data_IF_083722731372
#
_entry.id   IF_083722731372
#
_cell.length_a   1.000
_cell.length_b   1.000
_cell.length_c   1.000
_cell.angle_alpha   90.00
_cell.angle_beta   90.00
_cell.angle_gamma   90.00
#
_symmetry.space_group_name_H-M   'P 1'
#
loop_
_entity.id
_entity.type
_entity.pdbx_description
1 polymer ?
#
# COMPACT_ATOMS: atom_id res chain seq x y z
N UNK A 1 7.62 -47.07 -1.65
CA UNK A 1 6.70 -46.83 -2.70
C UNK A 1 5.59 -46.90 -1.92
N UNK A 2 4.41 -45.47 -1.90
CA UNK A 2 5.23 -44.36 -2.65
C UNK A 2 4.68 -43.13 -1.31
N UNK A 3 5.21 -42.18 -1.86
CA UNK A 3 4.96 -40.76 -0.96
C UNK A 3 4.60 -39.96 -1.84
N UNK A 4 2.97 -39.74 -1.89
CA UNK A 4 2.46 -38.62 -2.52
C UNK A 4 2.64 -37.55 -2.32
N UNK A 5 2.95 -36.76 -3.06
CA UNK A 5 3.83 -35.23 -3.47
C UNK A 5 2.48 -34.53 -3.65
N UNK A 6 1.97 -33.86 -2.54
CA UNK A 6 0.91 -32.79 -2.58
C UNK A 6 1.70 -31.57 -2.70
N UNK A 7 2.58 -30.80 -3.78
CA UNK A 7 3.20 -29.64 -3.92
C UNK A 7 2.09 -28.23 -4.32
N UNK A 8 2.11 -27.94 -3.16
CA UNK A 8 1.48 -26.89 -2.67
C UNK A 8 1.36 -25.70 -4.26
N UNK A 9 0.35 -25.75 -4.97
CA UNK A 9 -0.24 -24.63 -6.17
C UNK A 9 0.23 -23.04 -5.32
N UNK A 10 0.67 -22.91 -5.69
CA UNK A 10 1.31 -21.28 -5.65
C UNK A 10 0.20 -20.76 -7.02
N UNK A 11 -0.37 -20.29 -5.85
CA UNK A 11 -1.86 -19.52 -6.32
C UNK A 11 -1.22 -18.13 -7.19
N UNK A 12 -0.75 -18.08 -8.41
CA UNK A 12 -0.85 -16.58 -8.88
C UNK A 12 -1.54 -15.75 -8.61
N UNK A 13 -1.28 -15.00 -8.09
CA UNK A 13 -2.64 -13.84 -7.89
C UNK A 13 -3.05 -12.82 -9.32
N UNK A 14 -4.56 -12.99 -9.56
CA UNK A 14 -4.54 -12.07 -10.77
C UNK A 14 -4.21 -11.17 -11.09
N UNK A 15 -3.71 -10.59 -12.32
CA UNK A 15 -2.47 -9.61 -12.51
C UNK A 15 -2.94 -8.30 -12.29
N UNK A 16 -4.19 -7.78 -11.79
CA UNK A 16 -4.43 -6.58 -11.41
C UNK A 16 -4.48 -6.65 -9.55
N UNK A 17 -4.45 -8.36 -8.98
CA UNK A 17 -4.34 -7.78 -8.01
C UNK A 17 -2.71 -8.18 -7.38
N UNK A 18 -2.24 -8.29 -8.63
CA UNK A 18 -0.39 -8.24 -8.33
C UNK A 18 -0.25 -6.83 -7.97
N UNK A 19 -0.85 -6.05 -9.01
CA UNK A 19 -0.75 -4.55 -8.79
C UNK A 19 -0.61 -3.66 -7.99
N UNK A 20 -2.03 -4.25 -7.27
CA UNK A 20 -2.51 -3.56 -6.30
C UNK A 20 -1.79 -3.84 -4.59
N UNK A 21 -1.40 -5.01 -5.15
CA UNK A 21 -0.57 -5.66 -3.68
C UNK A 21 1.22 -4.85 -3.77
N UNK A 22 1.95 -4.79 -4.96
CA UNK A 22 3.24 -4.26 -5.76
C UNK A 22 2.56 -2.44 -4.63
N UNK A 23 1.35 -1.87 -5.23
CA UNK A 23 1.60 -0.40 -4.14
C UNK A 23 1.55 -0.63 -2.74
N UNK A 24 0.84 -1.46 -2.74
CA UNK A 24 0.40 -1.88 -1.25
C UNK A 24 1.73 -2.06 -0.25
N UNK A 25 2.31 -2.99 -0.90
CA UNK A 25 3.99 -3.35 -0.41
C UNK A 25 4.85 -2.25 -0.24
N UNK A 26 4.73 -1.41 -1.39
CA UNK A 26 5.91 -0.22 -0.98
C UNK A 26 5.07 0.58 -0.23
N UNK A 27 3.70 1.16 -0.28
CA UNK A 27 3.35 2.23 0.60
C UNK A 27 3.77 1.36 2.42
N UNK A 28 3.22 0.13 2.89
CA UNK A 28 3.58 -0.34 3.76
C UNK A 28 5.36 -0.65 4.07
N UNK A 29 6.09 -0.17 3.29
CA UNK A 29 7.77 0.07 3.54
C UNK A 29 7.99 1.38 3.39
N UNK A 30 7.10 2.14 3.04
CA UNK A 30 7.28 3.96 2.92
C UNK A 30 8.12 4.62 4.29
N UNK A 31 9.15 5.33 3.88
CA UNK A 31 9.50 6.14 4.99
C UNK A 31 8.48 7.07 5.48
N UNK A 32 7.53 7.59 4.69
CA UNK A 32 6.06 8.52 4.84
C UNK A 32 5.50 7.22 5.71
N UNK A 33 4.92 6.10 5.60
CA UNK A 33 3.85 5.60 6.46
C UNK A 33 4.62 5.38 7.85
N UNK A 34 5.99 4.50 7.47
CA UNK A 34 6.37 4.50 9.21
C UNK A 34 7.15 6.08 10.03
N UNK A 35 6.58 6.91 8.98
CA UNK A 35 7.10 8.18 10.33
C UNK A 35 5.50 8.57 10.54
N UNK A 36 4.55 8.39 10.00
CA UNK A 36 3.52 8.59 10.23
C UNK A 36 2.83 7.86 11.80
N UNK A 37 2.92 6.50 11.13
CA UNK A 37 2.65 5.32 11.77
C UNK A 37 3.51 5.35 13.66
N UNK A 38 4.52 5.79 13.75
CA UNK A 38 5.32 6.20 15.33
C UNK A 38 4.35 7.66 15.62
N UNK A 39 4.57 8.57 14.80
CA UNK A 39 4.27 9.72 15.21
C UNK A 39 2.46 9.73 15.49
N UNK A 40 1.55 9.35 15.04
CA UNK A 40 -0.08 9.07 15.55
C UNK A 40 0.70 7.89 16.22
N UNK A 41 0.97 7.15 16.81
CA UNK A 41 1.18 5.75 18.01
C UNK A 41 1.35 7.20 19.53
N UNK A 42 2.47 7.80 18.97
CA UNK A 42 3.31 8.29 20.02
C UNK A 42 1.88 9.39 20.47
N UNK A 43 1.19 10.38 19.94
CA UNK A 43 0.52 10.91 19.91
C UNK A 43 -1.19 10.45 20.18
N UNK A 44 -1.41 9.82 20.26
CA UNK A 44 -2.87 8.95 19.95
C UNK A 44 -2.76 7.54 21.67
N UNK A 45 -1.75 7.37 21.30
CA UNK A 45 -1.51 6.07 22.15
C UNK A 45 -2.19 5.11 21.74
N UNK A 46 -2.75 4.91 20.35
CA UNK A 46 -3.48 4.10 19.86
C UNK A 46 -2.29 3.08 18.50
N UNK A 47 -3.07 2.21 18.31
CA UNK A 47 -2.54 1.50 17.13
C UNK A 47 -2.96 2.17 16.05
N UNK A 48 -1.78 2.32 14.54
CA UNK A 48 -2.13 2.25 13.78
C UNK A 48 -1.38 1.15 13.05
N UNK A 49 -2.24 0.72 11.81
CA UNK A 49 -2.13 -0.47 10.66
C UNK A 49 -2.40 0.05 9.31
N UNK A 50 -1.43 -0.50 8.16
CA UNK A 50 -1.73 -0.20 6.56
C UNK A 50 -1.94 -1.87 6.60
N UNK A 51 -3.54 -2.26 5.58
CA UNK A 51 -3.67 -3.27 5.37
C UNK A 51 -4.14 -3.32 4.67
N UNK A 52 -4.18 -4.53 3.63
CA UNK A 52 -4.82 -5.36 2.15
C UNK A 52 -6.43 -5.27 2.78
N UNK A 53 -7.38 -5.39 1.73
CA UNK A 53 -8.75 -6.28 1.63
C UNK A 53 -8.48 -8.01 1.98
N UNK A 54 -7.16 -8.16 2.55
CA UNK A 54 -6.90 -9.78 2.90
C UNK A 54 -6.93 -9.93 3.99
N UNK A 55 -7.99 -10.39 5.04
CA UNK A 55 -8.59 -10.36 5.76
C UNK A 55 -7.41 -11.96 6.89
N UNK A 56 -7.66 -12.84 5.99
CA UNK A 56 -7.38 -14.24 6.58
C UNK A 56 -6.07 -14.12 7.35
N UNK A 57 -4.79 -13.26 7.29
CA UNK A 57 -3.61 -13.73 8.12
C UNK A 57 -3.50 -12.48 9.08
N UNK A 58 -4.43 -11.85 9.35
CA UNK A 58 -4.77 -10.47 10.41
C UNK A 58 -4.53 -10.99 11.66
N UNK A 59 -5.38 -11.72 11.75
CA UNK A 59 -5.11 -12.70 12.94
C UNK A 59 -4.03 -13.03 13.78
N UNK A 60 -2.99 -13.96 13.10
CA UNK A 60 -1.66 -13.87 13.09
C UNK A 60 -0.71 -13.52 12.27
N UNK A 61 -0.66 -12.19 12.08
CA UNK A 61 0.72 -11.34 12.07
C UNK A 61 1.25 -11.35 13.28
N UNK A 62 3.00 -10.92 12.75
CA UNK A 62 3.49 -10.08 13.95
C UNK A 62 3.66 -9.20 14.51
N UNK A 63 2.63 -7.92 14.21
CA UNK A 63 2.89 -6.63 14.23
C UNK A 63 2.08 -6.50 15.75
N UNK A 64 2.51 -7.07 16.59
CA UNK A 64 2.30 -7.08 18.13
C UNK A 64 2.22 -5.40 18.62
N UNK A 65 3.08 -4.51 18.04
CA UNK A 65 3.10 -3.38 18.52
C UNK A 65 2.23 -2.57 18.01
N UNK A 66 1.59 -2.99 17.15
CA UNK A 66 0.09 -2.29 16.52
C UNK A 66 -0.99 -2.64 16.49
N UNK A 67 -0.97 -3.77 17.89
CA UNK A 67 -1.98 -4.49 18.42
C UNK A 67 -2.65 -4.14 19.80
N UNK A 68 -3.90 -3.96 20.39
CA UNK A 68 -4.03 -3.85 21.69
C UNK A 68 -3.53 -4.80 22.27
N UNK A 69 -2.71 -5.39 23.82
CA UNK A 69 -2.64 -6.44 24.33
C UNK A 69 -3.78 -7.44 24.44
N UNK A 70 -5.19 -6.56 24.80
CA UNK A 70 -6.26 -7.70 24.74
C UNK A 70 -6.50 -8.22 23.18
N UNK A 71 -6.33 -7.50 22.09
CA UNK A 71 -6.44 -8.28 20.56
C UNK A 71 -5.29 -9.31 20.18
N UNK A 72 -4.51 -9.13 20.96
CA UNK A 72 -3.40 -10.35 20.59
C UNK A 72 -3.75 -11.08 21.10
N UNK A 73 -4.18 -11.52 22.31
CA UNK A 73 -4.32 -12.42 23.16
C UNK A 73 -6.00 -13.00 22.73
N UNK A 74 -6.92 -12.23 22.47
CA UNK A 74 -7.70 -12.71 22.04
C UNK A 74 -7.89 -13.50 20.90
N UNK A 75 -7.21 -13.15 19.82
CA UNK A 75 -7.12 -13.96 18.70
C UNK A 75 -5.88 -15.41 18.69
N UNK A 76 -5.77 -15.85 19.79
CA UNK A 76 -5.00 -17.17 20.16
C UNK A 76 -6.25 -17.76 19.79
N UNK A 77 -7.51 -17.45 20.48
CA UNK A 77 -8.59 -18.28 20.39
C UNK A 77 -9.54 -18.26 19.24
N UNK A 78 -9.40 -19.81 18.77
CA UNK A 78 -9.34 -19.98 17.30
C UNK A 78 -11.08 -19.31 16.69
N UNK A 79 -12.02 -19.43 17.93
CA UNK A 79 -13.36 -19.34 17.79
C UNK A 79 -13.39 -17.33 17.86
N UNK A 80 -12.48 -16.89 18.85
CA UNK A 80 -12.40 -15.11 18.66
C UNK A 80 -12.02 -14.75 17.64
N UNK A 81 -10.41 -15.23 16.85
CA UNK A 81 -9.85 -14.90 15.40
C UNK A 81 -11.19 -15.18 14.44
N UNK A 82 -12.09 -16.05 14.24
CA UNK A 82 -13.08 -16.17 13.27
C UNK A 82 -14.25 -14.86 13.30
N UNK A 83 -14.54 -14.57 14.61
CA UNK A 83 -15.58 -13.61 14.82
C UNK A 83 -14.87 -12.33 14.55
N UNK A 84 -13.43 -12.01 14.65
CA UNK A 84 -12.57 -10.98 14.34
C UNK A 84 -12.45 -10.95 13.14
N UNK A 85 -12.02 -11.66 12.33
CA UNK A 85 -12.28 -11.98 11.00
C UNK A 85 -12.90 -11.42 10.21
N UNK A 86 -14.69 -11.68 10.87
CA UNK A 86 -15.89 -11.29 9.66
C UNK A 86 -15.85 -10.03 10.48
N UNK A 87 -15.95 -9.56 11.83
CA UNK A 87 -16.16 -8.14 12.29
C UNK A 87 -15.26 -7.46 10.57
N UNK A 88 -14.07 -7.84 10.92
CA UNK A 88 -12.98 -6.80 10.07
C UNK A 88 -13.14 -6.73 8.97
N UNK A 89 -13.94 -7.89 8.50
CA UNK A 89 -14.46 -7.92 6.80
C UNK A 89 -15.76 -7.17 6.50
N UNK A 90 -16.76 -7.03 7.32
CA UNK A 90 -17.78 -6.52 7.48
C UNK A 90 -17.51 -4.53 7.28
N UNK A 91 -16.23 -4.31 8.26
CA UNK A 91 -15.93 -2.77 8.16
C UNK A 91 -15.18 -2.31 7.15
N UNK A 92 -14.34 -3.34 6.26
CA UNK A 92 -13.93 -2.66 5.36
C UNK A 92 -14.31 -2.71 4.11
N UNK A 93 -15.83 -3.47 3.84
CA UNK A 93 -16.64 -3.25 3.10
C UNK A 93 -17.73 -2.26 3.25
N UNK A 94 -17.84 -1.91 4.37
CA UNK A 94 -18.61 -0.62 4.73
C UNK A 94 -17.70 0.89 4.35
N UNK A 95 -15.85 0.38 4.86
CA UNK A 95 -15.02 1.72 4.53
C UNK A 95 -14.99 1.83 2.80
N UNK A 96 -14.82 0.74 2.31
CA UNK A 96 -14.79 0.60 1.10
C UNK A 96 -15.85 1.40 0.38
N UNK A 97 -17.13 1.40 0.58
CA UNK A 97 -18.57 2.22 0.04
C UNK A 97 -18.27 3.46 0.98
N UNK A 98 -18.62 3.54 1.93
CA UNK A 98 -19.11 4.91 2.63
C UNK A 98 -17.71 6.01 2.97
N UNK A 99 -16.00 5.08 2.71
CA UNK A 99 -15.19 6.19 3.20
C UNK A 99 -14.87 5.20 4.49
N UNK A 100 -14.59 6.32 5.50
CA UNK A 100 -13.91 6.24 6.78
C UNK A 100 -15.58 5.67 7.30
N UNK A 101 -14.86 4.18 7.69
CA UNK A 101 -15.72 3.56 8.97
C UNK A 101 -15.64 2.73 9.83
N UNK A 102 -16.36 3.16 10.78
CA UNK A 102 -15.90 2.55 12.42
C UNK A 102 -16.87 1.62 12.94
N UNK A 103 -16.55 0.48 13.77
CA UNK A 103 -17.74 -0.53 13.92
C UNK A 103 -17.20 -0.90 15.26
N UNK A 104 -18.52 -1.78 16.19
CA UNK A 104 -18.21 -2.05 17.58
C UNK A 104 -17.46 -3.44 17.16
N UNK A 105 -16.60 -4.17 17.73
CA UNK A 105 -16.75 -5.55 17.83
C UNK A 105 -17.72 -6.47 18.77
N UNK A 106 -17.56 -7.21 18.47
CA UNK A 106 -18.07 -8.06 19.79
C UNK A 106 -17.70 -8.10 20.87
N UNK A 107 -16.44 -7.98 21.16
CA UNK A 107 -16.15 -7.62 22.54
C UNK A 107 -15.96 -6.03 22.98
N UNK A 108 -17.25 -4.88 22.47
CA UNK A 108 -17.46 -3.85 22.50
C UNK A 108 -16.05 -3.13 21.86
N UNK A 109 -15.00 -3.37 21.60
CA UNK A 109 -13.82 -2.48 21.30
C UNK A 109 -14.70 -1.74 19.71
N UNK A 110 -14.25 -0.46 19.64
CA UNK A 110 -14.44 0.39 18.54
C UNK A 110 -13.11 -0.26 17.67
N UNK A 111 -13.35 -0.11 16.44
CA UNK A 111 -12.37 -0.04 15.22
C UNK A 111 -12.43 0.79 13.95
N UNK A 112 -12.12 1.21 13.57
CA UNK A 112 -12.05 2.10 11.85
C UNK A 112 -11.18 1.92 10.92
N UNK A 113 -11.73 1.49 10.14
CA UNK A 113 -10.65 1.59 8.94
C UNK A 113 -11.13 2.84 7.47
N UNK A 114 -10.26 2.96 7.05
CA UNK A 114 -10.09 4.54 6.72
C UNK A 114 -9.10 3.96 5.08
N UNK A 115 -10.12 4.04 3.71
CA UNK A 115 -9.74 3.44 2.45
C UNK A 115 -8.34 4.27 1.98
N UNK A 116 -7.67 3.69 1.62
CA UNK A 116 -6.40 4.29 0.47
C UNK A 116 -6.54 3.85 -0.57
N UNK A 117 -6.83 4.55 -1.79
CA UNK A 117 -7.44 4.10 -2.74
C UNK A 117 -6.37 4.75 -3.73
N UNK A 118 -6.14 3.94 -4.82
CA UNK A 118 -6.28 4.00 -6.42
C UNK A 118 -7.14 4.22 -7.54
N UNK A 119 -7.67 5.61 -7.83
CA UNK A 119 -8.62 6.49 -8.55
C UNK A 119 -10.25 5.86 -7.47
N UNK A 120 -10.87 5.06 -7.97
CA UNK A 120 -11.71 4.06 -7.62
C UNK A 120 -11.25 2.62 -6.69
N UNK A 121 -10.34 2.71 -6.94
CA UNK A 121 -9.82 0.86 -6.35
C UNK A 121 -9.44 1.40 -5.05
N UNK A 122 -9.63 0.62 -3.83
CA UNK A 122 -9.06 0.80 -2.38
C UNK A 122 -7.84 -0.39 -2.45
N UNK A 123 -6.71 -0.28 -2.39
CA UNK A 123 -5.70 -0.60 -2.64
C UNK A 123 -4.61 -1.09 -0.86
N UNK A 124 -5.58 -0.10 -0.28
CA UNK A 124 -5.26 -0.27 1.38
C UNK A 124 -6.25 -0.12 2.37
N UNK A 125 -6.19 -0.10 3.39
CA UNK A 125 -6.97 0.45 4.53
C UNK A 125 -5.97 0.90 5.84
N UNK A 126 -5.86 2.56 6.54
CA UNK A 126 -5.62 2.32 7.46
C UNK A 126 -6.32 2.00 8.15
N UNK A 127 -5.50 1.60 9.61
CA UNK A 127 -6.71 1.05 10.52
C UNK A 127 -6.33 1.28 12.02
N UNK A 128 -7.22 1.67 12.81
CA UNK A 128 -6.83 1.71 14.34
C UNK A 128 -8.03 1.71 15.16
N UNK A 129 -8.00 1.69 16.57
CA UNK A 129 -9.00 1.41 17.60
C UNK A 129 -8.59 0.85 18.33
N UNK A 130 -9.07 -0.52 18.60
CA UNK A 130 -9.14 -1.44 19.52
C UNK A 130 -8.86 -0.69 21.29
N UNK A 131 -9.84 -0.05 21.21
CA UNK A 131 -10.42 0.48 22.43
C UNK A 131 -11.72 0.40 22.76
N UNK A 132 -11.96 1.00 23.77
CA UNK A 132 -13.86 1.52 24.11
C UNK A 132 -14.25 2.90 24.25
N UNK A 133 -15.31 3.15 24.33
CA UNK A 133 -15.99 4.18 23.99
C UNK A 133 -16.11 5.00 25.51
N UNK A 134 -16.11 3.51 26.42
CA UNK A 134 -16.89 3.56 27.91
C UNK A 134 -15.84 2.89 28.54
N UNK A 135 -15.75 2.82 29.87
CA UNK A 135 -14.93 2.27 30.79
C UNK A 135 -15.49 0.58 30.97
N UNK A 136 -14.52 -0.34 30.43
CA UNK A 136 -14.67 -1.70 30.60
C UNK A 136 -15.83 -2.79 31.91
N UNK A 137 -16.78 -2.78 31.96
CA UNK A 137 -17.28 -3.74 32.99
C UNK A 137 -17.41 -5.13 33.05
N UNK A 138 -17.92 -5.49 34.10
CA UNK A 138 -17.61 -6.79 34.63
C UNK A 138 -18.94 -7.94 33.74
N UNK A 139 -19.87 -7.29 33.65
CA UNK A 139 -20.83 -7.89 32.85
C UNK A 139 -20.68 -8.07 31.56
N UNK A 140 -20.04 -7.24 30.72
CA UNK A 140 -19.72 -7.43 29.16
C UNK A 140 -18.16 -7.99 28.90
N UNK A 141 -17.50 -8.13 30.10
CA UNK A 141 -16.68 -9.50 29.71
C UNK A 141 -16.75 -10.50 30.02
N UNK A 142 -17.98 -10.90 30.44
CA UNK A 142 -18.79 -12.34 30.60
C UNK A 142 -19.38 -12.24 29.83
N UNK A 143 -19.93 -11.43 28.61
CA UNK A 143 -20.88 -11.70 28.11
C UNK A 143 -19.56 -11.87 26.68
N UNK A 144 -18.33 -11.39 26.70
CA UNK A 144 -17.97 -11.66 25.68
C UNK A 144 -17.37 -13.04 25.88
N UNK A 145 -16.55 -13.57 27.09
CA UNK A 145 -16.28 -14.85 27.35
C UNK A 145 -17.09 -15.93 26.90
N UNK A 146 -18.82 -15.76 27.21
CA UNK A 146 -19.68 -17.01 26.90
C UNK A 146 -19.47 -16.71 25.33
N UNK A 147 -19.28 -15.83 24.49
CA UNK A 147 -19.58 -15.52 23.29
C UNK A 147 -18.38 -16.61 22.70
N UNK A 148 -17.15 -16.40 22.99
CA UNK A 148 -15.95 -16.99 22.46
C UNK A 148 -15.71 -18.23 23.17
N UNK A 149 -16.48 -18.78 23.62
CA UNK A 149 -16.50 -20.23 24.40
C UNK A 149 -15.35 -20.20 25.93
N UNK A 150 -15.81 -20.10 26.68
CA UNK A 150 -14.92 -20.05 28.11
C UNK A 150 -14.12 -20.87 28.06
N UNK A 151 -14.47 -22.53 27.78
CA UNK A 151 -13.96 -23.75 27.92
C UNK A 151 -12.66 -23.96 27.02
N UNK A 152 -12.70 -23.16 26.33
CA UNK A 152 -11.30 -23.74 24.85
C UNK A 152 -10.11 -22.25 25.07
N UNK A 153 -10.61 -21.49 26.64
CA UNK A 153 -9.07 -20.92 26.65
C UNK A 153 -8.72 -21.50 28.37
N UNK A 154 -7.16 -21.73 28.19
CA UNK A 154 -6.54 -22.27 29.45
C UNK A 154 -6.76 -21.30 30.65
N UNK A 155 -7.45 -21.66 31.82
CA UNK A 155 -7.18 -20.78 32.78
C UNK A 155 -6.49 -19.47 33.27
N UNK A 156 -4.83 -20.21 33.18
CA UNK A 156 -3.78 -19.20 32.89
C UNK A 156 -3.98 -18.23 32.02
N UNK A 157 -4.51 -18.29 31.11
CA UNK A 157 -4.56 -17.29 30.07
C UNK A 157 -5.90 -16.41 29.84
N UNK A 158 -7.11 -17.08 30.45
CA UNK A 158 -8.25 -16.30 30.91
C UNK A 158 -7.84 -15.06 31.87
N UNK A 159 -7.00 -15.40 32.82
CA UNK A 159 -6.61 -14.41 33.83
C UNK A 159 -5.94 -13.10 33.16
N UNK A 160 -4.97 -13.71 32.11
CA UNK A 160 -3.82 -12.41 31.33
C UNK A 160 -4.87 -11.76 30.25
N UNK A 161 -6.03 -12.63 29.97
CA UNK A 161 -6.92 -12.07 28.97
C UNK A 161 -8.00 -10.56 28.81
N UNK A 162 -8.46 -11.44 30.97
CA UNK A 162 -9.14 -10.42 31.16
C UNK A 162 -8.74 -9.65 31.90
N UNK A 163 -7.13 -9.34 32.11
CA UNK A 163 -6.21 -8.11 32.84
C UNK A 163 -6.04 -7.37 31.75
N UNK A 164 -5.64 -8.00 30.49
CA UNK A 164 -5.63 -6.80 29.58
C UNK A 164 -6.88 -5.82 28.54
N UNK A 165 -8.18 -6.88 28.83
CA UNK A 165 -9.55 -6.09 28.87
C UNK A 165 -9.93 -4.84 29.58
N UNK A 166 -9.44 -4.79 31.32
CA UNK A 166 -10.01 -4.38 31.91
C UNK A 166 -8.41 -2.79 31.88
N UNK A 167 -7.08 -3.04 31.40
CA UNK A 167 -6.51 -2.40 30.43
C UNK A 167 -6.37 -1.59 29.61
N UNK A 168 -7.50 -2.19 28.56
CA UNK A 168 -7.87 -1.46 27.41
C UNK A 168 -8.38 0.16 27.60
N UNK A 169 -7.95 0.84 26.75
CA UNK A 169 -7.77 2.39 26.59
C UNK A 169 -9.08 2.69 26.62
N UNK A 170 -9.94 3.59 27.35
CA UNK A 170 -11.49 4.31 26.74
C UNK A 170 -11.01 5.49 26.29
N UNK A 171 -11.45 6.00 25.26
CA UNK A 171 -11.26 7.45 24.68
C UNK A 171 -13.00 7.95 24.91
N UNK A 172 -12.86 9.53 24.41
CA UNK A 172 -14.19 9.98 24.44
C UNK A 172 -14.40 9.95 22.83
N UNK A 173 -15.75 10.37 22.61
CA UNK A 173 -16.25 9.76 20.71
C UNK A 173 -15.72 11.12 20.47
N UNK A 174 -15.59 12.30 20.62
CA UNK A 174 -15.33 13.46 20.09
C UNK A 174 -13.78 13.59 19.54
N UNK A 175 -13.02 13.10 20.60
CA UNK A 175 -11.48 13.03 20.43
C UNK A 175 -11.42 12.15 19.54
N UNK A 176 -12.13 10.87 19.37
CA UNK A 176 -11.45 9.44 18.74
C UNK A 176 -12.00 10.06 17.18
N UNK A 177 -13.19 10.98 17.20
CA UNK A 177 -13.43 11.35 15.64
C UNK A 177 -12.84 12.23 15.24
N UNK A 178 -11.77 13.18 16.09
CA UNK A 178 -10.73 14.29 15.52
C UNK A 178 -9.72 13.35 15.22
N UNK A 179 -9.01 11.87 15.59
CA UNK A 179 -7.93 11.35 15.47
C UNK A 179 -8.69 10.97 14.29
N UNK A 180 -9.75 10.23 13.47
CA UNK A 180 -10.24 9.65 12.20
C UNK A 180 -10.23 10.70 11.64
N UNK A 181 -10.47 12.13 11.67
CA UNK A 181 -9.96 13.17 10.69
C UNK A 181 -8.80 12.89 10.02
N UNK A 182 -8.13 13.48 11.23
CA UNK A 182 -6.94 13.66 11.10
C UNK A 182 -5.78 12.55 10.14
N UNK A 183 -6.78 11.15 10.32
CA UNK A 183 -6.27 9.86 9.64
C UNK A 183 -6.48 10.03 8.07
N UNK A 184 -7.87 10.09 7.86
CA UNK A 184 -8.70 10.47 6.62
C UNK A 184 -7.58 11.56 6.09
N UNK A 185 -7.00 12.51 6.56
CA UNK A 185 -6.33 13.79 5.44
C UNK A 185 -4.70 12.71 5.74
N UNK A 186 -4.11 12.00 6.34
CA UNK A 186 -3.15 11.14 5.78
C UNK A 186 -3.54 10.15 4.44
N UNK A 187 -4.56 9.72 4.62
CA UNK A 187 -5.40 8.30 3.79
C UNK A 187 -5.05 8.91 2.54
N UNK A 188 -5.78 10.33 2.47
CA UNK A 188 -5.61 11.19 0.96
C UNK A 188 -4.40 11.54 0.79
N UNK A 189 -3.18 11.55 1.39
CA UNK A 189 -2.16 11.87 1.09
C UNK A 189 -1.75 10.55 0.58
N UNK A 190 -1.55 9.39 0.91
CA UNK A 190 -1.48 8.09 0.56
C UNK A 190 -1.59 7.83 -0.75
N UNK A 191 -3.10 8.03 -0.93
CA UNK A 191 -3.34 7.78 -2.00
C UNK A 191 -3.09 8.48 -3.25
N UNK A 192 -2.98 9.71 -2.91
CA UNK A 192 -1.99 10.61 -4.43
C UNK A 192 -1.02 10.16 -4.70
N UNK A 193 -0.19 9.68 -3.30
CA UNK A 193 0.92 8.69 -3.60
C UNK A 193 0.61 7.64 -4.38
N UNK A 194 -0.08 7.04 -4.35
CA UNK A 194 -0.38 5.43 -4.98
C UNK A 194 -0.59 5.68 -6.31
N UNK A 195 -1.71 6.64 -6.88
CA UNK A 195 -1.46 7.42 -8.46
C UNK A 195 0.12 7.16 -8.54
N UNK A 196 0.72 8.27 -8.19
CA UNK A 196 2.30 8.46 -8.70
C UNK A 196 3.00 6.89 -9.05
N UNK A 197 3.21 6.35 -8.01
CA UNK A 197 4.05 5.04 -7.72
C UNK A 197 3.74 4.43 -9.13
N UNK A 198 1.74 4.31 -9.28
CA UNK A 198 1.16 3.60 -10.27
C UNK A 198 1.73 4.11 -11.88
N UNK A 199 1.94 5.28 -11.66
CA UNK A 199 2.05 5.82 -13.08
C UNK A 199 3.45 5.41 -13.47
N UNK A 200 4.15 5.78 -12.50
CA UNK A 200 5.86 5.52 -12.29
C UNK A 200 6.03 4.03 -12.79
N UNK A 201 5.69 3.02 -11.94
CA UNK A 201 5.64 1.68 -12.66
C UNK A 201 5.39 1.64 -14.15
N UNK A 202 4.06 2.15 -14.41
CA UNK A 202 3.44 1.22 -15.39
C UNK A 202 4.37 1.97 -17.20
N UNK A 203 4.81 3.44 -16.53
CA UNK A 203 5.79 3.90 -17.50
C UNK A 203 7.06 3.04 -18.10
N UNK A 204 7.49 2.70 -16.81
CA UNK A 204 8.78 2.03 -16.66
C UNK A 204 8.62 0.57 -17.27
N UNK A 205 7.86 0.03 -17.09
CA UNK A 205 7.43 -1.45 -17.61
C UNK A 205 7.44 -1.37 -19.17
N UNK A 206 6.85 -0.25 -19.52
CA UNK A 206 6.37 -0.38 -21.41
C UNK A 206 7.02 1.11 -21.40
N UNK A 207 8.59 1.22 -21.50
CA UNK A 207 8.93 2.10 -22.07
C UNK A 207 9.06 2.06 -23.42
N UNK A 208 9.05 0.80 -24.32
CA UNK A 208 9.42 -0.16 -25.14
C UNK A 208 8.25 0.19 -26.16
N UNK A 209 7.64 0.18 -25.37
CA UNK A 209 5.72 0.53 -26.35
C UNK A 209 5.54 1.92 -26.29
N UNK A 210 4.39 2.06 -27.05
CA UNK A 210 3.44 3.41 -27.43
C UNK A 210 2.53 3.78 -25.98
N UNK A 211 2.98 4.79 -25.38
CA UNK A 211 2.08 5.25 -23.97
C UNK A 211 1.55 6.54 -24.30
N UNK A 212 0.20 6.26 -25.32
CA UNK A 212 -0.29 7.26 -25.37
C UNK A 212 -1.34 7.84 -23.76
N UNK A 213 -1.70 9.01 -23.82
CA UNK A 213 -2.18 9.60 -22.42
C UNK A 213 -3.24 8.66 -21.51
N UNK A 214 -4.34 8.56 -23.08
CA UNK A 214 -5.74 7.85 -22.35
C UNK A 214 -4.84 6.45 -21.50
N UNK A 215 -4.09 5.89 -21.81
CA UNK A 215 -3.62 4.48 -21.20
C UNK A 215 -3.27 4.77 -20.20
N UNK A 216 -2.21 5.36 -20.32
CA UNK A 216 -1.89 6.17 -18.67
C UNK A 216 -2.29 6.94 -17.95
N UNK A 217 -3.55 7.50 -18.07
CA UNK A 217 -4.60 7.69 -17.45
C UNK A 217 -5.42 7.17 -16.68
N UNK A 218 -5.73 6.09 -17.40
CA UNK A 218 -6.71 4.53 -17.21
C UNK A 218 -5.94 3.69 -16.30
N UNK A 219 -4.57 4.23 -16.07
CA UNK A 219 -4.18 3.01 -15.09
C UNK A 219 -3.82 3.82 -13.89
N UNK A 220 -4.14 4.93 -13.90
CA UNK A 220 -3.82 5.65 -12.93
C UNK A 220 -5.51 6.41 -12.22
N UNK A 221 -6.22 5.67 -12.79
CA UNK A 221 -8.22 5.80 -12.47
C UNK A 221 -8.22 6.97 -12.51
N UNK A 222 -8.01 7.90 -13.85
CA UNK A 222 -8.17 9.51 -13.61
C UNK A 222 -8.53 9.41 -15.13
N UNK A 223 -9.29 11.05 -14.99
CA UNK A 223 -9.52 11.36 -16.29
C UNK A 223 -8.25 11.91 -17.53
N UNK A 224 -8.15 12.03 -18.24
CA UNK A 224 -6.54 12.70 -19.11
C UNK A 224 -6.31 14.35 -18.64
N UNK A 225 -7.47 14.92 -18.21
CA UNK A 225 -7.32 16.40 -17.86
C UNK A 225 -6.91 16.14 -16.62
N UNK A 226 -7.43 15.41 -15.62
CA UNK A 226 -6.93 15.49 -14.49
C UNK A 226 -5.94 15.03 -14.07
N UNK A 227 -5.31 13.32 -14.56
CA UNK A 227 -3.67 13.22 -15.26
C UNK A 227 -3.15 14.24 -15.07
N UNK A 228 -3.56 15.21 -16.69
CA UNK A 228 -2.14 15.79 -17.18
C UNK A 228 -1.69 17.10 -15.84
N UNK A 229 -2.69 17.51 -15.47
CA UNK A 229 -2.74 18.59 -14.08
C UNK A 229 -2.27 17.79 -13.08
N UNK A 230 -2.29 16.99 -12.03
CA UNK A 230 -2.04 15.97 -11.63
C UNK A 230 -0.09 15.79 -11.73
N UNK A 231 -0.35 15.17 -12.82
CA UNK A 231 1.40 14.83 -13.16
C UNK A 231 2.20 15.79 -13.57
N UNK A 232 1.78 17.26 -14.21
CA UNK A 232 2.31 17.97 -14.21
C UNK A 232 2.65 19.09 -12.50
N UNK A 233 1.72 19.21 -11.93
CA UNK A 233 1.87 19.52 -10.62
C UNK A 233 2.76 18.59 -9.52
N UNK A 234 3.16 17.44 -9.63
CA UNK A 234 4.12 16.87 -9.10
C UNK A 234 5.76 15.99 -9.50
N UNK A 235 5.69 16.28 -10.96
CA UNK A 235 6.62 15.96 -11.61
C UNK A 235 7.37 17.55 -12.27
N UNK A 236 6.79 18.53 -12.53
CA UNK A 236 7.28 19.94 -13.20
C UNK A 236 7.38 19.35 -14.41
N UNK A 237 6.70 18.45 -15.11
CA UNK A 237 6.85 17.80 -16.63
C UNK A 237 5.62 17.33 -16.93
N UNK A 238 5.94 17.56 -18.54
CA UNK A 238 4.50 16.85 -19.32
C UNK A 238 4.51 15.40 -19.13
N UNK A 239 3.76 14.69 -18.99
CA UNK A 239 3.58 13.05 -19.96
C UNK A 239 4.63 12.74 -20.63
N UNK A 240 4.69 13.32 -21.60
CA UNK A 240 5.10 12.84 -22.94
C UNK A 240 7.04 13.47 -23.09
N UNK A 241 7.43 14.47 -22.19
CA UNK A 241 9.04 15.01 -21.39
C UNK A 241 9.14 13.74 -20.27
N UNK A 242 8.61 13.57 -19.55
CA UNK A 242 9.08 12.41 -18.65
C UNK A 242 9.23 10.96 -19.29
N UNK A 243 8.22 10.12 -20.03
CA UNK A 243 8.44 9.08 -20.86
C UNK A 243 10.04 9.61 -21.91
N UNK A 244 10.11 10.48 -22.43
CA UNK A 244 11.62 11.06 -22.79
C UNK A 244 12.54 10.71 -22.15
N UNK A 245 12.35 11.52 -21.12
CA UNK A 245 13.54 11.68 -20.05
C UNK A 245 13.62 9.91 -19.53
N UNK A 246 12.93 8.88 -19.29
CA UNK A 246 12.98 7.43 -18.96
C UNK A 246 13.66 6.92 -20.26
N UNK A 247 13.36 7.02 -21.03
CA UNK A 247 14.47 6.38 -22.45
C UNK A 247 15.38 6.83 -22.78
N UNK A 248 15.60 8.55 -22.57
CA UNK A 248 16.82 8.87 -22.93
C UNK A 248 18.07 8.05 -22.22
N UNK A 249 17.54 8.01 -20.25
CA UNK A 249 18.41 7.67 -19.08
C UNK A 249 18.40 6.29 -19.35
N UNK A 250 17.54 5.14 -19.95
CA UNK A 250 17.84 3.94 -20.47
C UNK A 250 19.02 3.89 -21.80
N UNK A 251 18.43 4.55 -22.40
CA UNK A 251 19.60 4.67 -23.46
C UNK A 251 21.26 4.92 -22.99
N UNK A 252 21.03 6.19 -22.41
CA UNK A 252 22.68 6.01 -21.45
C UNK A 252 23.65 4.83 -20.71
N UNK A 253 22.73 4.13 -20.54
CA UNK A 253 23.07 2.86 -19.71
C UNK A 253 23.30 1.62 -20.79
N UNK A 254 22.60 2.06 -22.29
CA UNK A 254 23.08 0.94 -23.61
C UNK A 254 23.90 1.29 -24.20
N UNK A 255 24.28 2.33 -24.18
CA UNK A 255 25.34 3.02 -24.85
C UNK A 255 26.70 2.46 -24.47
N UNK A 256 26.76 2.61 -23.11
CA UNK A 256 27.85 2.24 -22.35
C UNK A 256 28.14 0.59 -23.40
N UNK A 257 27.08 -0.08 -23.85
CA UNK A 257 27.56 -1.55 -24.37
C UNK A 257 28.29 -0.98 -25.75
N UNK A 258 29.44 -1.24 -26.26
CA UNK A 258 30.35 -0.82 -27.14
C UNK A 258 29.58 -1.61 -28.43
N UNK A 259 29.12 -2.97 -28.50
CA UNK A 259 28.72 -3.92 -29.51
C UNK A 259 27.34 -3.73 -29.62
N UNK A 260 26.62 -2.82 -28.99
CA UNK A 260 25.19 -2.34 -29.40
C UNK A 260 25.27 -0.96 -30.50
N UNK A 261 24.11 -1.11 -31.97
CA UNK A 261 24.10 -0.21 -32.56
C UNK A 261 23.16 1.20 -31.89
N UNK A 262 23.42 2.24 -32.35
CA UNK A 262 22.43 3.26 -31.50
C UNK A 262 21.15 3.31 -32.43
N UNK A 263 21.31 3.12 -33.67
CA UNK A 263 19.92 2.53 -34.10
C UNK A 263 19.12 1.72 -33.82
N UNK A 264 19.23 0.47 -32.92
CA UNK A 264 18.81 -0.85 -32.47
C UNK A 264 18.82 -0.08 -30.69
N UNK A 265 19.46 0.46 -30.46
CA UNK A 265 18.88 0.83 -28.76
C UNK A 265 17.24 2.11 -29.13
N UNK A 266 17.68 3.28 -30.54
CA UNK A 266 16.79 3.68 -30.34
C UNK A 266 15.51 3.31 -30.19
N UNK A 267 15.46 1.93 -31.20
CA UNK A 267 14.10 1.20 -31.52
C UNK A 267 13.77 0.14 -30.27
N UNK A 268 14.55 0.16 -29.86
CA UNK A 268 14.44 -0.96 -28.17
C UNK A 268 13.91 -0.37 -27.34
N UNK A 269 14.29 1.40 -27.12
CA UNK A 269 13.52 2.48 -26.01
C UNK A 269 12.18 2.94 -26.79
N UNK A 270 11.61 2.55 -27.38
CA UNK A 270 10.21 3.03 -28.20
C UNK A 270 10.31 3.81 -29.19
N UNK A 271 11.38 4.14 -29.83
CA UNK A 271 11.39 5.71 -31.04
C UNK A 271 11.40 4.60 -32.01
N UNK A 272 9.88 5.52 -32.73
CA UNK A 272 9.94 5.03 -34.37
C UNK A 272 10.79 5.52 -35.30
N UNK A 273 11.65 6.70 -35.13
CA UNK A 273 12.98 6.89 -35.63
C UNK A 273 13.93 7.39 -34.93
N UNK A 274 15.52 7.25 -35.41
CA UNK A 274 16.95 7.73 -35.69
C UNK A 274 16.37 9.21 -35.18
N UNK A 275 16.06 9.86 -36.07
CA UNK A 275 15.83 10.90 -36.24
C UNK A 275 14.94 11.64 -34.88
N UNK A 276 13.59 11.38 -34.73
CA UNK A 276 13.63 11.42 -33.31
C UNK A 276 14.30 11.34 -32.18
N UNK A 277 14.96 10.35 -32.15
CA UNK A 277 15.60 9.91 -31.06
C UNK A 277 16.92 10.55 -30.75
N UNK A 278 17.25 11.49 -31.78
CA UNK A 278 18.74 11.84 -32.06
C UNK A 278 18.56 13.39 -31.38
N UNK A 279 17.29 14.15 -31.79
CA UNK A 279 16.40 14.90 -31.00
C UNK A 279 16.42 15.12 -29.77
N UNK A 280 15.68 14.31 -29.42
CA UNK A 280 15.64 14.14 -28.07
C UNK A 280 17.08 13.87 -27.05
N UNK A 281 17.41 12.96 -27.56
CA UNK A 281 18.97 12.50 -26.58
C UNK A 281 19.68 14.33 -26.52
N UNK A 282 19.97 14.58 -27.79
CA UNK A 282 20.42 15.90 -27.55
C UNK A 282 19.86 17.19 -26.92
N UNK A 283 18.71 17.57 -27.16
CA UNK A 283 17.70 18.30 -25.88
C UNK A 283 17.83 18.09 -24.68
N UNK A 284 18.24 16.64 -24.29
CA UNK A 284 17.76 16.31 -23.20
C UNK A 284 19.75 16.25 -22.07
N UNK A 285 20.48 16.20 -23.31
CA UNK A 285 21.88 15.55 -22.80
C UNK A 285 23.10 16.29 -23.14
N UNK A 286 22.36 17.94 -24.28
CA UNK A 286 23.23 18.28 -24.39
C UNK A 286 24.11 17.84 -25.52
N UNK A 287 24.45 16.73 -26.55
CA UNK A 287 25.04 16.17 -26.59
C UNK A 287 24.64 15.10 -27.83
N UNK A 288 24.84 14.40 -29.07
CA UNK A 288 24.27 13.56 -29.85
C UNK A 288 25.02 12.12 -29.31
N UNK A 289 24.12 10.99 -29.19
CA UNK A 289 24.11 9.81 -28.51
C UNK A 289 25.67 8.97 -29.00
N UNK A 290 26.29 9.41 -30.20
CA UNK A 290 27.59 8.79 -30.95
C UNK A 290 28.44 9.81 -30.03
N UNK A 291 28.74 10.60 -29.67
CA UNK A 291 29.18 11.88 -29.11
C UNK A 291 29.22 11.31 -27.33
N UNK A 292 28.37 10.96 -26.63
CA UNK A 292 28.26 10.65 -25.67
C UNK A 292 28.75 9.29 -25.31
N UNK A 293 28.39 8.58 -26.16
CA UNK A 293 29.23 7.04 -26.07
C UNK A 293 30.50 7.36 -26.22
N UNK A 294 31.14 7.96 -27.58
CA UNK A 294 32.61 8.27 -27.36
C UNK A 294 33.00 8.67 -26.10
N UNK A 295 32.62 9.81 -25.53
CA UNK A 295 33.32 10.34 -24.21
C UNK A 295 32.97 9.40 -22.62
N UNK A 296 31.63 8.64 -22.88
CA UNK A 296 31.79 7.31 -21.62
C UNK A 296 32.73 6.59 -21.51
N UNK A 297 33.16 5.90 -22.71
CA UNK A 297 33.88 5.15 -23.07
C UNK A 297 35.52 5.22 -22.76
N UNK A 298 35.88 6.56 -23.36
CA UNK A 298 36.81 7.11 -23.20
C UNK A 298 37.74 7.27 -21.55
N UNK A 299 36.27 8.15 -20.54
CA UNK A 299 36.27 8.39 -19.42
C UNK A 299 36.75 6.76 -18.41
N UNK A 300 36.04 5.90 -19.12
CA UNK A 300 35.64 4.69 -18.51
C UNK A 300 37.57 3.35 -18.65
N UNK A 301 38.10 4.20 -19.70
CA UNK A 301 39.32 3.56 -20.24
C UNK A 301 40.21 4.59 -19.19
N UNK A 302 40.24 5.79 -18.29
CA UNK A 302 41.24 6.41 -18.20
C UNK A 302 41.32 6.28 -16.30
#
# INVERSE_FOLDING_TARGET
>A
MAMSNEVSASQQLPPHKSFEHAIYERLLHSERFTIYQDAFRAATGLPLRLVTSDTEKWCLDDQSINRSPFCEKLNLCKTACHACIDVNKRLMEDADVSGPATCHCFAGLYATAVPVRLGATTVAYLKTGQMFSRPPDEESFQETMDMIGRKTVPPKDLELLRQAYFQTKTIEPARYQSMITLLTSFAEQLSVHTEQLAIIDYIHENLDAALPLGDVARVAGLSESHFCRLFKESTDLTLTDYINRCRIDWAKRELLRPDVRVSEIAYAIGYQSLSQFNRSFARITGTSPTAYRREQLSRAAS
#
